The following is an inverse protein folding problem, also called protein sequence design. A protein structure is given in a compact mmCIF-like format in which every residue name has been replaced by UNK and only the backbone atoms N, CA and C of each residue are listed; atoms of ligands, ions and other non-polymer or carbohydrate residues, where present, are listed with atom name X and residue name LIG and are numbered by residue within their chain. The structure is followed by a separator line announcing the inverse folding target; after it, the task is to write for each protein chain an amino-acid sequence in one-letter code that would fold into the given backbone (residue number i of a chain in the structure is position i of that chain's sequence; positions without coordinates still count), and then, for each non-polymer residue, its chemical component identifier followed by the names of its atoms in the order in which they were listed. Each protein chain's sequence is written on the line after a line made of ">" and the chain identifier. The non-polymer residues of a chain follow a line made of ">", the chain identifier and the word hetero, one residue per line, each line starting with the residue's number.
data_IF_346201411173
#
_entry.id   IF_346201411173
#
_cell.length_a   1.000
_cell.length_b   1.000
_cell.length_c   1.000
_cell.angle_alpha   90.00
_cell.angle_beta   90.00
_cell.angle_gamma   90.00
#
_symmetry.space_group_name_H-M   'P 1'
#
loop_
_entity.id
_entity.type
_entity.pdbx_description
1 polymer ?
#
# COMPACT_ATOMS: atom_id res chain seq x y z
N UNK A 1 -8.43 9.39 7.37
CA UNK A 1 -9.23 9.48 6.17
C UNK A 1 -9.25 8.00 5.55
N UNK A 2 -9.93 7.08 5.60
CA UNK A 2 -10.44 5.28 5.39
C UNK A 2 -10.49 6.09 4.05
N UNK A 3 -9.88 5.29 3.10
CA UNK A 3 -9.80 4.63 1.81
C UNK A 3 -9.30 3.04 1.29
N UNK A 4 -10.00 2.22 0.85
CA UNK A 4 -9.60 1.24 0.62
C UNK A 4 -9.21 0.71 -1.18
N UNK A 5 -8.76 0.18 -1.63
CA UNK A 5 -8.87 -1.00 -3.02
C UNK A 5 -9.13 -2.03 -3.18
N UNK A 6 -9.46 -2.85 -3.90
CA UNK A 6 -9.65 -4.26 -4.31
C UNK A 6 -8.00 -4.75 -5.02
N UNK A 7 -7.52 -5.62 -4.74
CA UNK A 7 -6.36 -5.84 -5.52
C UNK A 7 -6.48 -7.83 -5.29
N UNK A 8 -5.27 -8.30 -5.87
CA UNK A 8 -5.36 -10.11 -5.58
C UNK A 8 -4.33 -10.47 -5.11
N UNK A 9 -4.28 -11.52 -4.77
CA UNK A 9 -3.23 -12.58 -4.23
C UNK A 9 -3.04 -13.98 -4.75
N UNK A 10 -2.24 -14.46 -4.81
CA UNK A 10 -2.01 -16.28 -4.93
C UNK A 10 -1.64 -16.56 -3.83
N UNK A 11 -2.57 -17.96 -4.17
CA UNK A 11 -2.37 -19.34 -2.88
C UNK A 11 -2.42 -20.06 -4.13
N UNK A 12 -0.98 -20.63 -4.21
CA UNK A 12 -0.83 -21.81 -5.10
C UNK A 12 -1.51 -21.41 -6.49
N UNK A 13 -2.08 -22.24 -7.08
CA UNK A 13 -3.05 -21.67 -8.24
C UNK A 13 -4.08 -21.21 -7.95
N UNK A 14 -4.43 -20.46 -6.83
CA UNK A 14 -5.98 -20.20 -6.66
C UNK A 14 -5.40 -18.56 -6.52
N UNK A 15 -6.22 -17.86 -6.65
CA UNK A 15 -6.49 -16.51 -6.69
C UNK A 15 -7.68 -16.01 -5.80
N UNK A 16 -6.96 -14.72 -4.22
CA UNK A 16 -8.10 -14.24 -3.75
C UNK A 16 -8.09 -12.65 -3.89
N UNK A 17 -9.14 -12.27 -3.70
CA UNK A 17 -9.21 -11.11 -3.44
C UNK A 17 -8.58 -10.40 -2.16
N UNK A 18 -7.88 -9.40 -2.75
CA UNK A 18 -7.63 -8.45 -1.28
C UNK A 18 -8.08 -7.51 -0.97
N UNK A 19 -8.66 -7.33 0.00
CA UNK A 19 -8.87 -5.01 0.04
C UNK A 19 -7.98 -4.86 1.12
N UNK A 20 -7.58 -3.91 -0.02
CA UNK A 20 -5.91 -2.78 0.79
C UNK A 20 -6.88 -1.73 1.56
N UNK A 21 -6.72 -1.84 2.66
CA UNK A 21 -7.30 -0.47 3.60
C UNK A 21 -6.34 0.41 3.37
N UNK A 22 -6.30 1.88 3.94
CA UNK A 22 -5.55 2.99 3.78
C UNK A 22 -6.15 3.89 5.23
N UNK A 23 -5.45 4.14 5.86
CA UNK A 23 -6.08 5.21 7.11
C UNK A 23 -4.48 6.30 6.73
N UNK A 24 -5.47 8.02 6.55
CA UNK A 24 -4.73 9.14 6.29
C UNK A 24 -5.25 10.17 7.72
N UNK A 25 -4.17 10.17 9.05
CA UNK A 25 -4.02 10.87 10.17
C UNK A 25 -3.38 12.38 10.00
N UNK A 26 -3.93 13.35 10.58
CA UNK A 26 -2.57 14.85 10.23
C UNK A 26 -1.58 14.24 11.76
N UNK A 27 -0.79 14.87 11.30
CA UNK A 27 0.70 14.50 12.17
C UNK A 27 1.96 14.50 11.29
N UNK A 28 3.01 14.09 11.79
CA UNK A 28 4.69 13.77 11.18
C UNK A 28 4.30 13.02 10.26
N UNK A 29 4.63 12.85 9.27
CA UNK A 29 5.06 12.75 8.00
C UNK A 29 5.55 10.59 8.29
N UNK A 30 4.73 9.36 8.69
CA UNK A 30 5.15 8.41 8.28
C UNK A 30 3.89 7.57 7.39
N UNK A 31 4.30 6.69 7.33
CA UNK A 31 4.28 5.57 6.28
C UNK A 31 4.17 4.51 6.85
N UNK A 32 3.45 3.17 7.39
CA UNK A 32 3.78 1.69 7.71
C UNK A 32 2.30 1.16 6.82
N UNK A 33 3.22 -0.55 7.03
CA UNK A 33 2.42 -1.24 6.27
C UNK A 33 2.51 -2.38 7.41
N UNK A 34 1.04 -2.99 7.76
CA UNK A 34 0.64 -4.26 8.53
C UNK A 34 0.01 -5.13 7.89
N UNK A 35 -0.26 -6.21 8.35
CA UNK A 35 -0.83 -7.05 8.32
C UNK A 35 -0.13 -8.12 7.46
N UNK A 36 1.32 -8.24 7.81
CA UNK A 36 1.71 -8.92 7.42
C UNK A 36 2.66 -9.31 6.07
N UNK A 37 3.03 -8.16 5.46
CA UNK A 37 2.74 -8.09 4.14
C UNK A 37 4.76 -8.74 4.14
N UNK A 38 4.92 -9.49 2.97
CA UNK A 38 5.95 -10.08 2.20
C UNK A 38 6.88 -8.23 2.02
N UNK A 39 8.32 -9.26 2.17
CA UNK A 39 9.49 -8.06 1.73
C UNK A 39 9.14 -7.01 0.53
N UNK A 40 8.66 -7.67 -0.85
CA UNK A 40 8.75 -6.64 -1.81
C UNK A 40 7.71 -5.58 -1.66
N UNK A 41 6.40 -5.78 -0.68
CA UNK A 41 5.39 -4.95 -0.39
C UNK A 41 6.11 -3.92 0.51
N UNK A 42 6.98 -4.26 1.56
CA UNK A 42 7.55 -3.26 2.74
C UNK A 42 8.29 -2.13 1.31
N UNK A 43 9.17 -3.00 0.27
CA UNK A 43 10.51 -1.87 0.03
C UNK A 43 9.62 -1.00 -1.28
N UNK A 44 8.36 -1.49 -1.24
CA UNK A 44 7.41 -0.73 -2.56
C UNK A 44 7.08 1.12 -1.92
N UNK A 45 7.28 1.08 -0.65
CA UNK A 45 7.16 2.50 0.32
C UNK A 45 7.29 3.19 -0.86
N UNK A 46 9.11 3.50 -1.08
CA UNK A 46 10.07 4.29 -1.84
C UNK A 46 9.58 4.48 -3.50
N UNK A 47 9.24 2.93 -3.95
CA UNK A 47 8.19 3.16 -5.09
C UNK A 47 7.13 4.31 -5.01
N UNK A 48 6.24 3.85 -4.38
CA UNK A 48 5.15 4.96 -4.51
C UNK A 48 5.46 6.13 -4.09
N UNK A 49 6.21 6.63 -3.04
CA UNK A 49 6.72 7.69 -2.45
C UNK A 49 7.46 8.85 -3.81
N UNK A 50 7.86 8.23 -4.75
CA UNK A 50 8.60 9.19 -5.97
C UNK A 50 7.11 8.85 -6.67
N UNK A 51 6.66 7.71 -7.15
CA UNK A 51 5.65 8.50 -8.07
C UNK A 51 4.50 9.08 -7.80
N UNK A 52 4.36 9.31 -6.29
CA UNK A 52 3.14 10.59 -5.63
C UNK A 52 3.68 11.63 -6.56
N UNK A 53 5.44 12.08 -6.37
CA UNK A 53 6.15 13.01 -6.09
C UNK A 53 6.42 13.14 -7.93
N UNK A 54 6.32 12.49 -8.75
CA UNK A 54 6.37 12.49 -10.11
C UNK A 54 4.89 12.86 -10.57
N UNK A 55 4.15 12.53 -10.14
CA UNK A 55 2.32 12.74 -10.26
C UNK A 55 2.23 14.16 -10.08
N UNK A 56 2.95 14.77 -9.20
CA UNK A 56 2.80 16.25 -9.11
C UNK A 56 1.37 16.34 -7.77
N UNK A 57 1.45 15.54 -7.11
CA UNK A 57 0.75 15.42 -5.87
C UNK A 57 1.63 15.74 -4.65
N UNK A 58 3.09 16.26 -4.64
CA UNK A 58 3.82 16.16 -3.38
C UNK A 58 4.13 18.04 -3.03
#
# INVERSE_FOLDING_TARGET
>A
MLAYVYSSAVLGIDAYIVKVEIDISAGLPSFSTVGLPDTAVRESKDRVVAAIRNSGFD
#
